data_IF_875642840213
#
_entry.id   IF_875642840213
#
_cell.length_a   1.000
_cell.length_b   1.000
_cell.length_c   1.000
_cell.angle_alpha   90.00
_cell.angle_beta   90.00
_cell.angle_gamma   90.00
#
_symmetry.space_group_name_H-M   'P 1'
#
loop_
_entity.id
_entity.type
_entity.pdbx_description
1 polymer ?
#
# COMPACT_ATOMS: atom_id res chain seq x y z
N UNK A 1 32.18 -25.66 -32.47
CA UNK A 1 31.08 -26.50 -33.11
C UNK A 1 29.93 -27.66 -32.07
N UNK A 2 29.02 -26.72 -31.98
CA UNK A 2 27.98 -27.46 -31.38
C UNK A 2 26.35 -27.10 -31.86
N UNK A 3 25.93 -28.25 -32.33
CA UNK A 3 24.49 -27.82 -33.37
C UNK A 3 23.12 -27.29 -32.34
N UNK A 4 22.55 -26.32 -33.69
CA UNK A 4 20.93 -26.56 -33.11
C UNK A 4 20.37 -27.30 -33.00
N UNK A 5 20.01 -27.86 -32.16
CA UNK A 5 18.47 -28.51 -32.43
C UNK A 5 17.24 -27.85 -32.08
N UNK A 6 16.74 -27.45 -33.33
CA UNK A 6 15.17 -27.03 -33.09
C UNK A 6 13.96 -28.26 -32.61
N UNK A 7 13.70 -27.60 -31.67
CA UNK A 7 12.30 -28.71 -31.28
C UNK A 7 11.37 -27.18 -31.17
N UNK A 8 10.22 -27.72 -31.97
CA UNK A 8 9.02 -27.04 -32.42
C UNK A 8 8.35 -27.78 -30.84
N UNK A 9 8.14 -27.11 -29.86
CA UNK A 9 6.83 -27.24 -28.94
C UNK A 9 5.48 -26.48 -29.05
N UNK A 10 4.57 -27.20 -29.48
CA UNK A 10 3.54 -26.16 -29.28
C UNK A 10 3.11 -26.28 -28.08
N UNK A 11 2.87 -24.64 -27.25
CA UNK A 11 2.15 -24.33 -26.60
C UNK A 11 0.87 -24.77 -26.13
N UNK A 12 0.48 -25.59 -25.81
CA UNK A 12 -1.02 -25.92 -25.37
C UNK A 12 -0.98 -25.14 -23.74
N UNK A 13 -1.12 -23.76 -23.78
CA UNK A 13 -1.75 -22.69 -22.71
C UNK A 13 -2.70 -24.31 -21.91
N UNK A 14 -2.64 -24.36 -20.93
CA UNK A 14 -3.36 -24.64 -19.54
C UNK A 14 -3.38 -23.84 -18.85
N UNK A 15 -4.59 -22.60 -19.15
CA UNK A 15 -4.95 -21.96 -18.72
C UNK A 15 -5.33 -22.68 -17.01
N UNK A 16 -4.49 -22.44 -15.84
CA UNK A 16 -5.09 -23.42 -14.69
C UNK A 16 -6.25 -22.01 -14.30
N UNK A 17 -7.41 -22.75 -14.29
CA UNK A 17 -8.55 -22.00 -13.58
C UNK A 17 -8.11 -21.24 -12.20
N UNK A 18 -7.63 -19.93 -12.45
CA UNK A 18 -7.31 -19.53 -11.09
C UNK A 18 -8.62 -19.81 -9.83
N UNK A 19 -8.14 -20.85 -9.20
CA UNK A 19 -9.30 -21.26 -8.00
C UNK A 19 -9.98 -19.88 -6.99
N UNK A 20 -10.92 -19.78 -7.27
CA UNK A 20 -11.37 -18.23 -6.82
C UNK A 20 -10.68 -18.31 -5.13
N UNK A 21 -10.09 -17.01 -4.42
CA UNK A 21 -10.09 -17.27 -3.46
C UNK A 21 -11.06 -16.57 -2.67
N UNK A 22 -10.86 -17.76 -1.24
CA UNK A 22 -11.79 -17.70 -0.22
C UNK A 22 -12.02 -16.96 0.57
N UNK A 23 -10.65 -16.61 1.45
CA UNK A 23 -10.31 -15.69 2.39
C UNK A 23 -9.39 -14.58 1.75
N UNK A 24 -8.00 -14.78 1.14
CA UNK A 24 -7.79 -13.82 1.19
C UNK A 24 -7.79 -13.03 -0.31
N UNK A 25 -8.07 -11.56 0.03
CA UNK A 25 -8.37 -10.53 -0.98
C UNK A 25 -6.60 -10.05 -1.70
N UNK A 26 -6.79 -9.18 -2.14
CA UNK A 26 -5.56 -8.56 -3.06
C UNK A 26 -4.75 -7.72 -1.73
N UNK A 27 -5.37 -7.59 -0.64
CA UNK A 27 -4.14 -7.23 0.37
C UNK A 27 -4.61 -7.78 1.66
N UNK A 28 -4.22 -9.46 1.76
CA UNK A 28 -4.71 -9.98 2.88
C UNK A 28 -5.73 -10.80 2.77
N UNK A 29 -6.34 -10.88 4.41
CA UNK A 29 -7.68 -11.36 4.75
C UNK A 29 -8.43 -10.05 5.34
N UNK A 30 -9.72 -9.76 5.00
CA UNK A 30 -9.55 -8.19 5.87
C UNK A 30 -12.01 -8.93 5.65
N UNK A 31 -12.03 -7.73 6.33
CA UNK A 31 -13.67 -7.94 7.05
C UNK A 31 -14.03 -7.26 8.26
N UNK A 32 -15.40 -6.82 8.69
CA UNK A 32 -16.16 -6.64 9.71
C UNK A 32 -15.24 -7.31 10.77
N UNK A 33 -14.85 -6.91 11.84
CA UNK A 33 -14.80 -7.99 13.40
C UNK A 33 -15.78 -8.47 13.85
N UNK A 34 -15.26 -9.54 14.12
CA UNK A 34 -16.69 -10.52 14.56
C UNK A 34 -17.73 -11.17 13.94
N UNK A 35 -17.47 -10.57 12.07
CA UNK A 35 -17.97 -11.32 11.29
C UNK A 35 -16.98 -11.78 10.52
N UNK A 36 -17.44 -12.91 9.70
CA UNK A 36 -16.38 -14.27 9.05
C UNK A 36 -16.20 -13.20 7.73
N UNK A 37 -14.88 -13.56 6.95
CA UNK A 37 -13.71 -14.26 7.87
C UNK A 37 -12.76 -13.39 9.09
N UNK A 38 -12.91 -12.61 9.60
CA UNK A 38 -12.92 -11.87 10.46
C UNK A 38 -12.85 -12.17 11.68
N UNK A 39 -12.71 -13.15 12.58
CA UNK A 39 -13.22 -14.22 13.61
C UNK A 39 -12.03 -14.09 14.62
N UNK A 40 -11.98 -14.40 16.10
CA UNK A 40 -10.92 -15.22 16.57
C UNK A 40 -10.67 -16.63 16.06
N UNK A 41 -11.73 -17.52 16.34
CA UNK A 41 -11.56 -18.53 15.39
C UNK A 41 -10.71 -18.98 13.87
N UNK A 42 -11.58 -17.99 12.96
CA UNK A 42 -10.42 -17.97 11.80
C UNK A 42 -9.07 -17.60 12.37
N UNK A 43 -8.95 -16.49 12.64
CA UNK A 43 -7.54 -15.90 12.93
C UNK A 43 -6.44 -17.09 13.47
N UNK A 44 -7.18 -17.85 14.38
CA UNK A 44 -6.50 -19.29 15.00
C UNK A 44 -6.20 -20.16 13.89
N UNK A 45 -6.97 -20.58 13.30
CA UNK A 45 -7.02 -21.36 11.69
C UNK A 45 -5.78 -20.97 11.11
N UNK A 46 -5.65 -19.17 10.78
CA UNK A 46 -4.66 -18.96 9.51
C UNK A 46 -3.55 -18.42 10.28
N UNK A 47 -3.32 -18.92 11.63
CA UNK A 47 -2.15 -18.87 12.22
C UNK A 47 -1.61 -20.43 12.23
N UNK A 48 -2.18 -21.21 13.09
CA UNK A 48 -2.02 -22.82 12.20
C UNK A 48 -1.51 -23.06 10.90
N UNK A 49 -2.15 -22.43 9.47
CA UNK A 49 -2.17 -23.06 8.37
C UNK A 49 -0.94 -22.36 7.99
N UNK A 50 -0.56 -20.80 8.33
CA UNK A 50 0.59 -20.22 7.73
C UNK A 50 1.85 -20.91 8.69
N UNK A 51 1.73 -21.05 10.19
CA UNK A 51 2.61 -21.66 10.49
C UNK A 51 3.02 -22.76 10.18
N UNK A 52 1.97 -24.02 9.90
CA UNK A 52 2.48 -25.08 9.38
C UNK A 52 2.80 -25.34 7.77
N UNK A 53 2.47 -24.22 6.84
CA UNK A 53 3.43 -23.83 5.48
C UNK A 53 4.74 -23.47 5.91
N UNK A 54 5.30 -22.86 6.96
CA UNK A 54 6.27 -22.13 6.80
C UNK A 54 7.35 -23.23 7.68
N UNK A 55 6.70 -23.67 7.93
CA UNK A 55 7.67 -24.91 8.56
C UNK A 55 9.02 -25.85 7.72
N UNK A 56 9.72 -25.06 7.53
CA UNK A 56 10.93 -25.71 6.49
C UNK A 56 12.48 -25.62 6.89
N UNK A 57 12.82 -27.03 7.14
CA UNK A 57 14.18 -27.18 7.93
C UNK A 57 13.98 -27.84 9.18
N UNK A 58 15.17 -27.60 9.63
CA UNK A 58 15.50 -28.32 11.03
C UNK A 58 15.69 -27.33 12.25
N UNK A 59 15.44 -26.03 11.49
CA UNK A 59 15.38 -24.87 12.77
C UNK A 59 14.64 -24.39 13.80
N UNK A 60 14.41 -23.23 14.38
CA UNK A 60 13.15 -23.64 15.43
C UNK A 60 12.80 -22.35 14.24
N UNK A 61 11.41 -22.60 14.22
CA UNK A 61 10.62 -21.76 12.97
C UNK A 61 10.23 -20.15 14.15
N UNK A 62 9.81 -19.25 13.97
CA UNK A 62 9.49 -18.12 14.13
C UNK A 62 8.97 -17.17 13.27
N UNK A 63 7.78 -16.33 13.97
CA UNK A 63 6.74 -15.21 13.55
C UNK A 63 6.92 -14.09 14.09
N UNK A 64 7.18 -13.05 13.69
CA UNK A 64 6.92 -11.81 14.03
C UNK A 64 5.38 -11.16 13.83
N UNK A 65 4.54 -10.60 14.97
CA UNK A 65 3.51 -10.30 14.88
C UNK A 65 3.13 -8.88 15.32
N UNK A 66 2.54 -8.02 14.12
CA UNK A 66 2.37 -6.41 15.11
C UNK A 66 1.17 -6.24 14.32
N UNK A 67 0.63 -5.49 15.19
CA UNK A 67 -0.79 -5.06 14.93
C UNK A 67 -0.89 -2.97 14.72
N UNK A 68 -1.84 -2.67 14.34
CA UNK A 68 -2.69 -1.48 14.48
C UNK A 68 -3.11 -0.56 15.86
N UNK A 69 -3.72 -0.23 16.10
CA UNK A 69 -3.79 0.28 17.06
C UNK A 69 -5.56 -0.55 17.37
N UNK A 70 -6.41 -0.86 16.79
CA UNK A 70 -7.81 -1.16 16.77
C UNK A 70 -8.01 -2.10 17.78
N UNK A 71 -9.39 -2.07 18.98
CA UNK A 71 -9.70 -2.63 19.89
C UNK A 71 -9.78 -4.37 19.18
N UNK A 72 -9.94 -4.37 18.05
CA UNK A 72 -10.19 -5.89 17.56
C UNK A 72 -8.45 -6.67 17.30
N UNK A 73 -7.46 -5.83 17.71
CA UNK A 73 -6.12 -6.22 17.55
C UNK A 73 -5.46 -6.95 18.91
N UNK A 74 -6.39 -6.60 19.49
CA UNK A 74 -5.96 -7.55 20.69
C UNK A 74 -6.34 -9.06 20.76
N UNK A 75 -7.67 -9.50 20.27
CA UNK A 75 -8.32 -10.74 19.90
C UNK A 75 -7.73 -10.96 19.09
N UNK A 76 -7.18 -10.35 17.46
CA UNK A 76 -7.03 -11.37 16.57
C UNK A 76 -5.38 -11.48 16.71
N UNK A 77 -4.55 -11.21 17.56
CA UNK A 77 -3.58 -11.79 17.85
C UNK A 77 -2.92 -12.05 19.10
N UNK A 78 -4.09 -12.26 19.94
CA UNK A 78 -3.98 -13.76 20.88
C UNK A 78 -4.27 -15.12 20.03
N UNK A 79 -5.52 -14.90 19.48
CA UNK A 79 -5.52 -15.88 18.57
C UNK A 79 -4.81 -16.38 17.45
N UNK A 80 -4.19 -15.58 16.97
CA UNK A 80 -3.05 -16.09 16.15
C UNK A 80 -1.62 -16.57 16.90
N UNK A 81 -1.42 -16.07 18.27
CA UNK A 81 -0.34 -16.97 18.88
C UNK A 81 -0.78 -17.49 19.42
N UNK A 82 -2.37 -18.20 19.70
CA UNK A 82 -2.53 -19.95 19.92
C UNK A 82 -1.85 -20.76 18.89
N UNK A 83 -2.33 -19.90 17.78
CA UNK A 83 -2.49 -21.18 16.24
C UNK A 83 -1.25 -21.40 16.23
N UNK A 84 -0.04 -20.39 15.77
CA UNK A 84 1.03 -20.43 15.61
C UNK A 84 2.07 -21.30 16.89
N UNK A 85 1.77 -21.25 18.14
CA UNK A 85 2.02 -21.72 19.12
C UNK A 85 2.06 -23.33 19.16
N UNK A 86 0.54 -23.66 18.54
CA UNK A 86 0.17 -24.95 18.33
C UNK A 86 0.74 -25.77 17.70
N UNK A 87 1.53 -24.91 16.36
CA UNK A 87 2.14 -25.61 15.26
C UNK A 87 3.59 -25.87 15.27
N UNK A 88 4.31 -25.12 16.44
CA UNK A 88 5.35 -25.26 17.10
C UNK A 88 6.44 -24.15 16.65
N UNK A 89 5.80 -23.35 16.41
CA UNK A 89 6.60 -21.80 15.77
C UNK A 89 6.69 -20.99 17.22
N UNK A 90 7.24 -20.31 17.39
CA UNK A 90 7.92 -19.10 18.14
C UNK A 90 7.12 -17.70 17.81
N UNK A 91 6.72 -17.17 18.92
CA UNK A 91 6.00 -15.75 18.67
C UNK A 91 6.35 -14.79 19.08
N UNK A 92 6.50 -13.61 18.40
CA UNK A 92 7.70 -12.54 18.74
C UNK A 92 6.56 -11.57 18.26
N UNK A 93 6.00 -10.89 19.76
CA UNK A 93 4.86 -10.06 19.58
C UNK A 93 5.71 -8.29 19.14
N UNK A 94 5.50 -7.31 18.50
CA UNK A 94 6.27 -6.13 17.96
C UNK A 94 5.45 -5.38 18.85
N UNK A 95 3.77 -5.31 19.30
CA UNK A 95 2.95 -4.59 19.31
C UNK A 95 2.53 -3.57 18.02
N UNK A 96 1.59 -2.40 18.43
CA UNK A 96 1.99 -1.75 17.76
C UNK A 96 3.03 -0.74 16.09
N UNK A 97 2.84 -1.40 15.53
CA UNK A 97 3.95 -0.91 14.29
C UNK A 97 3.38 -0.58 13.09
N UNK A 98 3.69 0.42 12.36
CA UNK A 98 3.66 0.27 10.94
C UNK A 98 4.00 -1.05 9.67
N UNK A 99 2.85 -1.33 9.60
CA UNK A 99 3.29 -2.31 8.50
C UNK A 99 4.42 -2.71 7.39
N UNK A 100 5.19 -1.28 7.27
CA UNK A 100 6.76 -1.64 6.67
C UNK A 100 7.84 -2.01 7.78
N UNK A 101 7.21 -1.61 9.32
CA UNK A 101 7.90 -2.19 10.64
C UNK A 101 8.31 -3.95 10.62
N UNK A 102 6.87 -4.50 9.98
CA UNK A 102 6.86 -5.73 10.35
C UNK A 102 7.66 -6.15 9.55
N UNK A 103 7.26 -5.98 7.76
CA UNK A 103 8.09 -6.34 6.97
C UNK A 103 9.45 -6.57 7.21
N UNK A 104 10.32 -5.29 7.50
CA UNK A 104 11.48 -4.96 8.27
C UNK A 104 11.88 -6.15 9.09
N UNK A 105 11.30 -5.85 10.27
CA UNK A 105 11.57 -7.08 11.51
C UNK A 105 11.28 -8.24 11.31
N UNK A 106 10.70 -8.49 10.19
CA UNK A 106 10.60 -9.87 9.47
C UNK A 106 11.89 -10.52 8.95
N UNK A 107 12.39 -9.52 8.25
CA UNK A 107 13.57 -9.92 7.53
C UNK A 107 14.86 -9.88 8.47
N UNK A 108 15.05 -8.76 9.36
CA UNK A 108 15.98 -8.29 10.15
C UNK A 108 16.16 -9.05 11.61
N UNK A 109 14.90 -9.71 11.96
CA UNK A 109 15.67 -11.28 13.23
C UNK A 109 15.08 -12.69 12.10
N UNK A 110 15.29 -12.41 11.07
CA UNK A 110 15.64 -13.55 10.10
C UNK A 110 13.96 -14.38 10.86
N UNK A 111 12.86 -14.23 11.01
CA UNK A 111 11.73 -14.50 10.98
C UNK A 111 11.11 -15.73 9.53
N UNK A 112 10.56 -16.83 9.55
CA UNK A 112 10.03 -17.41 8.95
C UNK A 112 8.71 -16.74 7.76
N UNK A 113 7.93 -15.91 8.94
CA UNK A 113 6.80 -15.41 8.57
C UNK A 113 6.69 -14.13 9.23
N UNK A 114 6.62 -12.84 8.96
CA UNK A 114 5.43 -12.06 9.39
C UNK A 114 4.39 -11.60 8.98
N UNK A 115 3.46 -11.37 10.25
CA UNK A 115 2.15 -10.84 10.40
C UNK A 115 1.68 -9.62 10.53
N UNK A 116 1.27 -8.27 10.23
CA UNK A 116 0.59 -7.29 10.54
C UNK A 116 -1.05 -7.64 10.47
N UNK A 117 -1.42 -7.03 11.93
CA UNK A 117 -2.74 -7.17 12.09
C UNK A 117 -3.48 -5.75 11.71
N UNK A 118 -3.91 -5.81 10.83
CA UNK A 118 -4.46 -4.27 10.28
C UNK A 118 -5.59 -4.24 8.88
N UNK A 119 -6.59 -2.91 8.95
CA UNK A 119 -7.29 -2.84 7.72
C UNK A 119 -6.79 -1.44 7.38
N UNK A 120 -5.57 -1.30 7.55
CA UNK A 120 -5.17 0.12 6.70
C UNK A 120 -6.56 1.64 7.14
N UNK A 121 -6.22 2.27 5.94
CA UNK A 121 -7.36 3.29 5.97
C UNK A 121 -8.86 2.80 6.22
N UNK A 122 -9.08 1.51 6.92
CA UNK A 122 -10.27 1.45 6.86
C UNK A 122 -11.27 1.99 8.22
N UNK A 123 -12.41 2.42 8.47
CA UNK A 123 -12.33 2.52 9.78
C UNK A 123 -12.41 1.19 10.61
N UNK A 124 -12.08 1.69 12.09
CA UNK A 124 -11.95 0.57 13.23
C UNK A 124 -12.86 -0.45 13.64
N UNK A 125 -14.04 -0.87 12.96
CA UNK A 125 -15.24 -1.58 13.24
C UNK A 125 -14.61 -2.60 12.26
N UNK A 126 -13.55 -2.62 11.28
CA UNK A 126 -12.85 -3.56 10.16
C UNK A 126 -11.39 -3.91 10.57
N UNK A 127 -11.01 -5.31 10.39
CA UNK A 127 -9.93 -5.43 10.29
C UNK A 127 -9.31 -6.14 9.28
N UNK A 128 -7.94 -6.83 9.33
CA UNK A 128 -7.24 -7.45 8.25
C UNK A 128 -5.97 -8.23 8.93
N UNK A 129 -5.76 -9.13 8.42
CA UNK A 129 -4.66 -9.70 8.50
C UNK A 129 -3.81 -9.79 7.31
N UNK A 130 -2.38 -9.52 6.73
CA UNK A 130 -1.47 -9.44 6.03
C UNK A 130 -0.44 -10.31 6.20
N UNK A 131 0.26 -11.35 5.15
CA UNK A 131 1.44 -11.87 5.86
C UNK A 131 2.68 -11.59 4.64
N UNK A 132 3.71 -11.88 5.87
CA UNK A 132 4.53 -11.34 4.79
C UNK A 132 5.38 -12.60 4.88
N UNK A 133 6.42 -13.08 3.62
CA UNK A 133 7.87 -13.76 3.94
C UNK A 133 8.73 -13.32 4.47
N UNK A 134 9.75 -14.66 4.62
CA UNK A 134 10.96 -14.08 5.38
C UNK A 134 12.02 -13.56 4.45
N UNK A 135 11.50 -13.15 3.35
CA UNK A 135 12.39 -11.66 2.28
C UNK A 135 11.38 -10.60 2.54
N UNK A 136 10.84 -10.49 3.59
CA UNK A 136 9.78 -9.13 3.80
C UNK A 136 8.83 -9.32 2.96
N UNK A 137 8.45 -9.80 1.61
CA UNK A 137 7.59 -9.60 0.82
C UNK A 137 6.16 -10.11 1.35
N UNK A 138 5.25 -9.58 0.42
CA UNK A 138 3.88 -9.87 0.81
C UNK A 138 3.63 -11.24 -0.08
N UNK A 139 2.90 -12.25 0.49
CA UNK A 139 2.87 -14.00 -0.36
C UNK A 139 2.91 -13.96 -1.29
N UNK A 140 2.89 -14.77 -2.45
CA UNK A 140 2.82 -15.23 -3.52
C UNK A 140 1.22 -15.78 -3.61
N UNK A 141 0.28 -15.56 -4.94
CA UNK A 141 -1.07 -16.01 -4.86
C UNK A 141 -1.05 -17.50 -4.86
N UNK A 142 -0.07 -18.29 -5.02
CA UNK A 142 0.42 -19.89 -4.83
C UNK A 142 0.38 -20.33 -3.12
N UNK A 143 1.40 -18.92 -2.52
CA UNK A 143 1.37 -19.53 -1.05
C UNK A 143 -0.06 -19.13 -0.46
N UNK A 144 -0.73 -18.30 -0.70
CA UNK A 144 -2.45 -18.07 -0.14
C UNK A 144 -2.88 -19.05 -0.35
N UNK A 145 -2.99 -19.80 -2.01
CA UNK A 145 -4.04 -20.45 -2.53
C UNK A 145 -3.38 -21.66 -1.27
N UNK A 146 -2.03 -22.38 -1.16
CA UNK A 146 -1.94 -23.00 -0.07
C UNK A 146 -1.79 -23.36 1.68
N UNK A 147 -1.88 -21.99 1.88
CA UNK A 147 -2.83 -21.54 3.26
C UNK A 147 -3.63 -22.28 3.19
N UNK A 148 -4.66 -21.14 2.47
CA UNK A 148 -6.63 -21.55 2.71
C UNK A 148 -6.87 -23.04 2.25
N UNK A 149 -6.04 -23.93 1.31
CA UNK A 149 -6.24 -25.00 1.75
C UNK A 149 -6.01 -25.99 2.86
N UNK A 150 -4.89 -24.98 3.50
CA UNK A 150 -4.90 -25.68 4.92
C UNK A 150 -5.82 -25.30 5.96
N UNK A 151 -6.28 -23.90 6.20
CA UNK A 151 -7.85 -23.31 6.33
C UNK A 151 -8.70 -24.06 6.79
N UNK A 152 -8.81 -25.19 5.59
CA UNK A 152 -10.11 -25.65 5.15
C UNK A 152 -9.76 -27.46 5.12
N UNK A 153 -8.82 -27.26 6.24
CA UNK A 153 -8.20 -29.15 5.94
C UNK A 153 -7.87 -28.97 7.56
N UNK A 154 -6.92 -30.44 7.77
CA UNK A 154 -7.06 -31.22 9.13
C UNK A 154 -5.07 -30.46 8.99
N UNK A 155 -4.97 -29.55 10.22
CA UNK A 155 -3.89 -29.01 10.45
C UNK A 155 -3.10 -30.03 11.79
N UNK A 156 -1.96 -30.74 11.92
CA UNK A 156 -1.57 -31.64 12.44
C UNK A 156 -1.18 -30.39 13.88
N UNK A 157 -1.37 -31.05 15.04
CA UNK A 157 -0.64 -30.47 16.45
C UNK A 157 0.49 -30.82 16.78
N UNK A 158 1.78 -30.27 17.10
CA UNK A 158 2.87 -31.05 17.67
C UNK A 158 2.41 -31.65 19.03
N UNK A 159 3.71 -32.32 19.65
CA UNK A 159 3.57 -32.71 20.54
C UNK A 159 3.93 -31.92 21.69
N UNK A 160 3.40 -32.08 22.89
CA UNK A 160 3.73 -31.05 23.87
C UNK A 160 4.87 -30.38 24.42
N UNK A 161 5.85 -30.81 23.93
CA UNK A 161 7.52 -30.80 24.10
C UNK A 161 8.12 -30.03 23.03
N UNK A 162 7.34 -30.01 21.79
CA UNK A 162 7.40 -28.80 20.86
C UNK A 162 6.58 -27.67 20.26
N UNK A 163 5.70 -27.39 21.82
CA UNK A 163 4.96 -25.78 21.54
C UNK A 163 5.86 -24.83 21.29
N UNK A 164 5.54 -24.07 20.25
CA UNK A 164 6.39 -22.92 20.22
C UNK A 164 6.15 -21.65 21.49
N UNK A 165 6.83 -21.04 21.74
CA UNK A 165 7.15 -19.74 23.04
C UNK A 165 6.57 -18.21 22.11
N UNK A 166 5.64 -17.82 22.77
CA UNK A 166 5.54 -16.53 22.79
C UNK A 166 6.20 -15.11 23.99
N UNK A 167 6.45 -14.00 22.93
CA UNK A 167 7.18 -13.22 23.78
C UNK A 167 6.93 -12.12 23.24
N UNK A 168 6.91 -10.94 23.94
CA UNK A 168 6.91 -9.63 22.89
C UNK A 168 8.76 -9.24 23.38
N UNK A 169 9.25 -8.18 22.36
CA UNK A 169 9.96 -7.80 22.51
C UNK A 169 9.46 -6.14 22.42
N UNK A 170 10.60 -5.38 23.41
CA UNK A 170 10.30 -3.96 24.13
C UNK A 170 11.19 -2.70 22.57
N UNK A 171 12.26 -3.39 22.41
CA UNK A 171 13.03 -2.58 21.65
C UNK A 171 12.51 -2.20 20.10
N UNK A 172 11.70 -2.88 19.35
CA UNK A 172 11.19 -3.16 17.78
C UNK A 172 11.06 -1.39 17.40
N UNK A 173 10.07 -0.73 18.14
CA UNK A 173 10.00 0.51 17.85
C UNK A 173 11.48 1.98 17.39
N UNK A 174 12.25 1.38 18.25
CA UNK A 174 14.25 1.88 18.17
C UNK A 174 14.81 1.20 16.69
N UNK A 175 14.39 0.09 16.96
CA UNK A 175 14.47 -0.53 15.33
C UNK A 175 14.30 0.00 13.86
N UNK A 176 12.63 -0.03 14.13
CA UNK A 176 12.48 0.76 13.22
C UNK A 176 12.90 2.29 12.59
N UNK A 177 12.39 2.73 13.84
CA UNK A 177 13.21 4.51 14.51
C UNK A 177 14.75 4.64 13.79
N UNK A 178 15.57 3.49 13.93
CA UNK A 178 17.00 3.95 13.97
C UNK A 178 17.26 3.52 12.01
N UNK A 179 16.28 2.61 11.31
CA UNK A 179 16.17 2.04 10.16
C UNK A 179 15.50 3.17 9.29
N UNK A 180 14.06 3.97 9.95
CA UNK A 180 13.79 5.07 9.21
C UNK A 180 14.71 6.22 8.64
N UNK A 181 15.18 6.86 9.85
CA UNK A 181 16.20 7.94 10.10
C UNK A 181 17.72 7.19 9.43
N UNK A 182 18.06 6.24 9.15
CA UNK A 182 18.92 5.31 7.93
C UNK A 182 18.57 6.09 6.80
N UNK A 183 17.66 6.11 6.26
CA UNK A 183 17.03 6.31 4.51
C UNK A 183 17.25 7.81 4.43
N UNK A 184 17.38 8.94 5.55
CA UNK A 184 17.94 10.17 5.76
C UNK A 184 19.18 10.64 5.45
N UNK A 185 19.12 11.20 4.35
CA UNK A 185 20.74 11.53 4.12
C UNK A 185 21.62 12.19 5.54
N UNK A 186 22.27 11.73 5.97
CA UNK A 186 23.36 11.90 6.54
C UNK A 186 24.01 13.01 6.82
N UNK A 187 24.03 13.88 5.81
CA UNK A 187 24.56 15.41 5.63
C UNK A 187 23.50 16.64 5.85
N UNK A 188 22.20 16.33 6.16
CA UNK A 188 21.22 16.67 6.34
C UNK A 188 20.49 16.39 7.71
N UNK A 189 19.92 17.62 8.01
CA UNK A 189 19.12 17.87 9.48
C UNK A 189 17.80 18.75 9.12
N UNK A 190 16.98 18.50 10.13
CA UNK A 190 15.25 19.13 10.22
C UNK A 190 15.19 20.00 11.24
N UNK A 191 16.48 20.59 11.34
CA UNK A 191 16.74 21.91 12.82
C UNK A 191 15.82 23.25 11.62
N UNK A 192 14.90 23.94 12.53
CA UNK A 192 14.71 24.97 12.35
C UNK A 192 13.10 24.62 11.25
N UNK A 193 12.69 23.45 10.77
CA UNK A 193 11.75 23.00 9.86
C UNK A 193 10.54 22.12 11.06
N UNK A 194 9.27 23.27 10.97
CA UNK A 194 8.33 22.98 11.49
C UNK A 194 7.34 22.16 10.98
N UNK A 195 7.22 20.53 11.46
CA UNK A 195 6.06 19.77 10.83
C UNK A 195 5.00 19.50 11.55
N UNK A 196 3.75 19.56 10.87
CA UNK A 196 2.34 18.81 11.16
C UNK A 196 2.61 17.64 10.96
N UNK A 197 2.08 16.53 11.89
CA UNK A 197 2.30 15.14 11.65
C UNK A 197 0.88 14.67 12.11
N UNK A 198 0.24 13.76 11.09
CA UNK A 198 -0.94 13.11 11.64
C UNK A 198 -0.48 12.00 11.64
N UNK A 199 -0.65 11.12 12.47
CA UNK A 199 -0.53 9.53 12.21
C UNK A 199 -2.03 8.79 12.68
N UNK A 200 -3.00 9.27 11.93
CA UNK A 200 -4.42 9.05 11.53
C UNK A 200 -4.57 8.01 13.11
N UNK A 201 -4.65 8.22 14.76
CA UNK A 201 -4.34 7.16 15.96
C UNK A 201 -4.14 6.29 15.05
N UNK A 202 -2.88 5.81 14.38
CA UNK A 202 -2.65 4.16 13.88
C UNK A 202 -0.67 3.55 14.05
N UNK A 203 -1.14 2.91 13.50
CA UNK A 203 0.29 1.81 14.20
C UNK A 203 1.78 2.86 13.88
N UNK A 204 1.68 4.17 13.72
CA UNK A 204 3.27 5.07 14.00
C UNK A 204 2.77 6.30 14.56
N UNK A 205 1.86 6.23 15.57
CA UNK A 205 1.36 7.16 16.68
C UNK A 205 2.69 7.87 17.73
N UNK A 206 3.95 6.60 17.71
CA UNK A 206 5.07 6.84 18.36
C UNK A 206 5.95 7.06 17.71
N UNK A 207 6.41 6.26 16.78
CA UNK A 207 7.38 6.01 15.92
C UNK A 207 7.45 7.01 14.63
N UNK A 208 6.79 7.51 14.26
CA UNK A 208 7.12 8.42 13.59
C UNK A 208 7.27 9.98 13.84
N UNK A 209 6.45 10.42 15.00
CA UNK A 209 6.75 11.66 15.57
C UNK A 209 8.14 11.40 16.78
N UNK A 210 8.37 10.42 16.89
CA UNK A 210 9.97 10.25 17.66
C UNK A 210 11.19 10.08 16.20
N UNK A 211 10.84 9.37 15.42
CA UNK A 211 11.80 10.03 14.36
C UNK A 211 12.26 11.57 13.64
N UNK A 212 11.07 11.82 13.15
CA UNK A 212 11.26 13.38 13.30
C UNK A 212 12.12 14.54 14.11
N UNK A 213 11.63 14.00 15.33
CA UNK A 213 12.25 14.91 16.83
C UNK A 213 13.77 14.97 16.36
N UNK A 214 14.23 13.34 16.54
CA UNK A 214 15.54 12.91 16.37
C UNK A 214 16.11 13.36 15.35
N UNK A 215 15.54 13.58 14.33
CA UNK A 215 16.27 14.35 12.73
C UNK A 215 16.05 15.90 13.45
N UNK A 216 15.74 16.34 14.07
CA UNK A 216 15.98 18.12 14.17
C UNK A 216 14.42 18.48 14.38
N UNK A 217 13.36 17.84 13.69
CA UNK A 217 12.24 18.85 13.22
C UNK A 217 11.39 19.37 14.81
N UNK A 218 10.80 20.57 14.69
CA UNK A 218 9.96 20.95 15.83
C UNK A 218 8.71 20.25 15.29
N UNK A 219 8.08 19.20 15.75
CA UNK A 219 7.13 18.25 15.59
C UNK A 219 5.63 18.85 16.10
N UNK A 220 4.74 19.13 15.31
CA UNK A 220 3.18 19.21 15.86
C UNK A 220 2.27 18.44 15.36
N UNK A 221 2.14 17.22 16.67
CA UNK A 221 1.82 15.63 16.47
C UNK A 221 0.38 15.72 16.70
N UNK A 222 -0.44 15.33 15.69
CA UNK A 222 -1.85 15.11 15.86
C UNK A 222 -2.19 13.68 15.59
N UNK A 223 -3.93 12.91 15.31
CA UNK A 223 -3.90 11.70 15.19
C UNK A 223 -2.99 10.75 16.35
N UNK A 224 -2.24 11.51 17.39
CA UNK A 224 -1.33 10.55 17.95
C UNK A 224 -2.22 9.80 19.44
N UNK A 225 -2.92 9.91 19.75
CA UNK A 225 -4.07 9.76 21.14
C UNK A 225 -5.03 8.34 20.58
N UNK A 226 -4.46 7.22 20.14
CA UNK A 226 -5.29 5.57 20.10
C UNK A 226 -6.14 5.82 20.87
N UNK A 227 -7.66 5.19 20.90
CA UNK A 227 -8.29 4.40 22.10
C UNK A 227 -9.26 3.14 21.53
N UNK A 228 -8.79 2.59 20.13
CA UNK A 228 -9.22 1.29 19.95
C UNK A 228 -10.10 1.44 18.83
N UNK A 229 -10.89 2.82 18.96
CA UNK A 229 -12.04 3.08 18.27
C UNK A 229 -11.70 4.06 17.03
N UNK A 230 -10.55 5.49 17.28
CA UNK A 230 -10.67 6.27 16.61
C UNK A 230 -9.99 6.49 15.18
N UNK A 231 -9.12 5.00 15.13
CA UNK A 231 -8.29 5.14 13.94
C UNK A 231 -9.27 5.63 12.79
N UNK A 232 -8.43 6.48 11.63
CA UNK A 232 -8.22 6.73 10.81
C UNK A 232 -10.32 7.65 10.72
N UNK A 233 -10.35 8.38 11.78
CA UNK A 233 -11.50 8.91 12.29
C UNK A 233 -11.60 10.33 12.19
N UNK A 234 -11.88 10.89 11.28
CA UNK A 234 -11.75 12.32 10.82
C UNK A 234 -10.01 13.12 10.81
N UNK A 235 -9.16 11.69 10.22
CA UNK A 235 -7.55 12.25 10.44
C UNK A 235 -7.22 11.07 9.40
N UNK A 236 -5.53 11.37 9.13
CA UNK A 236 -4.93 10.70 8.72
C UNK A 236 -5.15 11.09 7.13
N UNK A 237 -4.50 10.24 6.39
CA UNK A 237 -3.94 9.88 4.58
C UNK A 237 -5.61 10.12 4.20
N UNK A 238 -6.89 9.70 4.37
CA UNK A 238 -7.67 9.33 3.81
C UNK A 238 -8.80 10.93 4.56
N UNK A 239 -8.42 11.63 5.31
CA UNK A 239 -9.18 13.10 5.88
C UNK A 239 -8.13 14.07 5.83
N UNK A 240 -7.68 14.76 5.37
CA UNK A 240 -6.27 15.36 5.78
C UNK A 240 -6.50 17.01 5.48
N UNK A 241 -8.16 17.38 5.78
CA UNK A 241 -8.84 18.32 6.29
C UNK A 241 -7.65 19.43 7.75
N UNK A 242 -7.80 17.93 8.85
CA UNK A 242 -7.71 18.30 9.77
C UNK A 242 -5.92 18.85 9.92
N UNK A 243 -5.15 18.05 9.07
CA UNK A 243 -3.73 17.78 8.94
C UNK A 243 -3.59 19.56 7.97
N UNK A 244 -4.76 19.93 7.02
CA UNK A 244 -4.38 21.14 6.34
C UNK A 244 -4.43 22.37 7.01
N UNK A 245 -5.60 22.30 7.88
CA UNK A 245 -6.10 23.48 8.86
C UNK A 245 -5.08 23.49 10.37
N UNK A 246 -4.51 22.48 10.68
CA UNK A 246 -3.40 23.08 11.53
C UNK A 246 -2.07 23.17 11.24
N UNK A 247 -1.61 22.67 9.60
CA UNK A 247 -0.65 23.66 9.10
C UNK A 247 -0.37 24.88 8.68
N UNK A 248 -1.04 25.01 8.58
CA UNK A 248 -1.74 27.39 8.44
C UNK A 248 -2.00 27.51 9.82
N UNK A 249 -2.54 26.83 10.79
CA UNK A 249 -3.02 27.66 11.83
C UNK A 249 -1.71 27.62 12.86
N UNK A 250 -0.57 26.29 12.79
CA UNK A 250 0.45 26.52 13.28
C UNK A 250 1.68 27.22 12.76
N UNK A 251 1.44 27.83 11.38
CA UNK A 251 2.40 28.27 10.45
C UNK A 251 3.60 27.12 10.40
N UNK A 252 3.16 25.91 10.15
CA UNK A 252 4.38 25.18 9.97
C UNK A 252 4.80 25.02 8.38
N UNK A 253 5.82 24.68 8.28
CA UNK A 253 6.76 25.00 6.80
C UNK A 253 5.94 23.31 5.97
N UNK A 254 5.33 22.54 6.70
CA UNK A 254 4.55 21.19 5.80
C UNK A 254 4.05 20.34 6.50
N UNK A 255 2.87 20.09 6.30
CA UNK A 255 2.11 19.09 6.99
C UNK A 255 2.49 17.53 6.39
N UNK A 256 2.20 16.45 7.25
CA UNK A 256 2.47 14.54 6.65
C UNK A 256 1.26 14.05 7.30
N UNK A 257 0.63 13.34 6.84
CA UNK A 257 -0.57 12.74 6.95
C UNK A 257 -0.10 10.96 6.46
N UNK A 258 -0.29 10.08 7.72
CA UNK A 258 -0.39 8.58 7.78
C UNK A 258 -1.33 7.89 7.17
N UNK A 259 -1.81 6.46 7.09
CA UNK A 259 -2.75 5.60 7.18
C UNK A 259 -2.57 5.25 8.61
N UNK A 260 -3.53 4.49 8.56
CA UNK A 260 -4.12 3.89 9.72
C UNK A 260 -2.97 2.82 10.36
N UNK A 261 -1.80 1.70 9.47
CA UNK A 261 -1.10 1.29 9.23
C UNK A 261 0.33 1.90 8.90
N UNK A 262 0.22 2.93 8.45
CA UNK A 262 1.66 3.85 7.70
C UNK A 262 1.79 3.14 6.79
N UNK A 263 1.21 2.86 5.99
CA UNK A 263 1.73 2.53 4.30
C UNK A 263 1.63 3.29 3.07
N UNK A 264 1.00 4.50 3.87
CA UNK A 264 0.97 5.09 2.86
C UNK A 264 1.04 7.14 3.30
N UNK A 265 1.19 7.73 2.74
CA UNK A 265 1.15 9.31 2.65
C UNK A 265 1.16 10.20 2.13
N UNK A 266 0.11 11.07 2.10
CA UNK A 266 0.12 12.32 1.77
C UNK A 266 0.31 13.49 2.75
N UNK A 267 0.64 14.46 1.58
CA UNK A 267 1.31 15.66 2.33
C UNK A 267 0.47 16.98 2.30
N UNK A 268 0.77 18.29 3.26
CA UNK A 268 0.07 19.24 2.74
C UNK A 268 1.21 20.16 3.10
N UNK A 269 1.05 20.99 1.76
CA UNK A 269 2.21 22.05 1.98
C UNK A 269 1.90 24.01 3.21
N UNK A 270 2.54 24.42 3.10
CA UNK A 270 2.70 25.57 4.15
C UNK A 270 0.86 26.29 3.98
N UNK A 271 0.68 26.36 2.50
CA UNK A 271 -0.37 27.17 2.52
C UNK A 271 -1.99 26.15 2.73
N UNK A 272 -1.63 24.78 3.28
CA UNK A 272 -2.79 23.89 3.38
C UNK A 272 -3.10 22.89 1.99
N UNK A 273 -2.39 22.95 0.63
CA UNK A 273 -2.42 22.66 -0.57
C UNK A 273 -2.31 21.46 0.02
N UNK A 274 -3.00 20.53 -0.33
CA UNK A 274 -2.62 18.79 -0.37
C UNK A 274 -1.85 18.59 -1.49
N UNK A 275 -1.10 17.31 -1.03
CA UNK A 275 -0.14 17.43 -2.24
C UNK A 275 -0.38 15.53 -1.90
N UNK A 276 -0.94 15.07 -3.46
CA UNK A 276 -1.21 13.65 -3.59
C UNK A 276 -0.40 12.41 -4.03
N UNK A 277 -0.10 11.33 -4.14
CA UNK A 277 0.90 10.21 -4.03
C UNK A 277 1.55 10.42 -5.45
N UNK A 278 1.00 11.27 -6.62
CA UNK A 278 1.29 11.55 -8.01
C UNK A 278 2.56 12.43 -8.23
N UNK A 279 1.95 13.43 -7.39
CA UNK A 279 3.53 14.64 -6.89
C UNK A 279 4.40 14.02 -6.45
N UNK A 280 4.55 13.34 -5.29
CA UNK A 280 5.19 12.97 -4.21
C UNK A 280 5.96 12.13 -5.11
N UNK A 281 5.43 11.05 -5.63
CA UNK A 281 6.27 10.13 -7.13
C UNK A 281 7.23 11.05 -7.77
N UNK A 282 6.62 12.43 -7.90
CA UNK A 282 7.35 12.59 -9.31
C UNK A 282 8.56 13.68 -8.57
N UNK A 283 8.21 14.46 -7.15
CA UNK A 283 9.21 15.20 -6.80
C UNK A 283 10.44 13.77 -6.31
N UNK A 284 10.17 12.34 -5.69
CA UNK A 284 11.45 11.73 -5.36
C UNK A 284 11.64 11.36 -7.04
N UNK A 285 11.07 10.90 -7.73
CA UNK A 285 12.05 10.11 -8.91
C UNK A 285 12.76 11.50 -9.79
N UNK A 286 12.61 12.24 -9.67
CA UNK A 286 13.03 13.66 -10.10
C UNK A 286 14.62 13.69 -9.08
N UNK A 287 13.93 13.95 -7.99
CA UNK A 287 15.02 14.22 -7.20
C UNK A 287 16.39 12.61 -7.04
N UNK A 288 16.02 11.85 -7.26
CA UNK A 288 17.05 10.57 -7.16
C UNK A 288 17.65 10.28 -8.41
N UNK A 289 16.68 10.80 -9.92
CA UNK A 289 17.22 11.03 -10.97
C UNK A 289 18.32 12.24 -11.09
N UNK A 290 18.41 13.17 -10.38
CA UNK A 290 19.61 13.84 -10.17
C UNK A 290 20.75 13.35 -9.82
N UNK A 291 20.29 13.07 -8.35
CA UNK A 291 21.51 12.05 -7.61
C UNK A 291 22.00 11.17 -8.48
N UNK A 292 21.47 10.37 -9.68
CA UNK A 292 21.96 9.10 -10.06
C UNK A 292 21.46 7.70 -9.91
N UNK A 293 20.36 8.03 -8.80
CA UNK A 293 19.99 6.86 -7.73
C UNK A 293 19.16 6.44 -8.74
N UNK A 294 17.95 7.32 -9.57
CA UNK A 294 16.52 6.66 -10.29
C UNK A 294 17.04 5.60 -10.99
N UNK A 295 16.45 3.63 -10.87
CA UNK A 295 16.37 3.10 -11.71
C UNK A 295 15.50 2.58 -12.54
N UNK A 296 15.74 1.94 -13.61
CA UNK A 296 14.50 1.28 -14.36
C UNK A 296 14.25 2.97 -15.62
N UNK A 297 15.24 4.17 -15.03
CA UNK A 297 14.66 5.14 -16.02
C UNK A 297 13.33 5.96 -15.79
N UNK A 298 12.55 5.91 -14.61
CA UNK A 298 11.32 6.43 -14.44
C UNK A 298 10.79 5.95 -13.33
N UNK A 299 9.61 5.16 -13.28
CA UNK A 299 8.24 4.96 -11.78
C UNK A 299 7.19 4.29 -12.68
N UNK A 300 7.12 3.32 -11.62
CA UNK A 300 5.85 2.68 -11.84
C UNK A 300 4.50 2.78 -10.94
N UNK A 301 3.40 3.44 -11.64
CA UNK A 301 2.46 3.82 -10.75
C UNK A 301 0.93 2.90 -11.40
N UNK A 302 0.16 2.73 -10.91
CA UNK A 302 -1.03 2.40 -11.35
C UNK A 302 -1.71 2.89 -12.75
N UNK A 303 -2.77 2.19 -13.36
CA UNK A 303 -3.60 3.08 -14.21
C UNK A 303 -4.11 4.51 -13.71
N UNK A 304 -4.47 4.38 -12.53
CA UNK A 304 -5.31 5.59 -11.59
C UNK A 304 -4.47 6.96 -11.49
N UNK A 305 -2.92 6.70 -12.17
CA UNK A 305 -2.35 7.85 -11.50
C UNK A 305 -2.42 9.03 -12.67
N UNK A 306 -2.49 10.40 -12.68
CA UNK A 306 -2.50 11.40 -13.17
C UNK A 306 -1.83 11.62 -14.85
N UNK A 307 -2.41 11.48 -16.07
CA UNK A 307 -1.96 11.97 -16.89
C UNK A 307 -1.08 12.97 -17.02
N UNK A 308 -1.01 13.81 -16.26
CA UNK A 308 0.08 14.98 -15.66
C UNK A 308 1.49 14.91 -15.32
N UNK A 309 1.15 13.77 -14.70
CA UNK A 309 2.53 12.56 -14.03
C UNK A 309 3.18 12.17 -15.32
N UNK A 310 2.44 11.67 -16.53
CA UNK A 310 3.38 10.91 -17.31
C UNK A 310 3.86 12.12 -18.39
N UNK A 311 2.88 12.69 -18.78
CA UNK A 311 3.94 14.17 -19.96
C UNK A 311 5.08 15.21 -18.48
N UNK A 312 4.78 15.27 -17.29
CA UNK A 312 6.09 15.43 -16.92
C UNK A 312 6.99 14.82 -16.56
N UNK A 313 6.99 13.40 -16.18
CA UNK A 313 8.10 12.83 -16.18
C UNK A 313 8.59 12.19 -17.86
N UNK A 314 7.59 11.98 -18.76
CA UNK A 314 8.30 12.20 -20.29
C UNK A 314 8.84 13.68 -20.88
N UNK A 315 8.61 14.70 -20.30
CA UNK A 315 8.85 16.11 -20.42
C UNK A 315 11.23 16.19 -19.90
N UNK A 316 11.03 15.51 -18.85
CA UNK A 316 12.16 15.01 -18.42
C UNK A 316 12.86 14.01 -19.02
N UNK A 317 12.58 13.32 -19.77
CA UNK A 317 13.14 12.25 -20.20
C UNK A 317 13.31 11.01 -19.56
N UNK A 318 12.04 11.01 -18.77
CA UNK A 318 12.06 9.93 -17.73
C UNK A 318 10.53 9.10 -18.32
N UNK A 319 10.66 7.51 -17.62
CA UNK A 319 9.28 6.91 -18.14
C UNK A 319 8.11 6.65 -16.96
N UNK A 320 7.11 6.08 -17.54
CA UNK A 320 5.90 5.93 -16.52
C UNK A 320 5.24 4.65 -16.71
N UNK A 321 5.48 3.35 -16.41
CA UNK A 321 4.66 2.24 -16.56
C UNK A 321 3.80 1.82 -15.51
N UNK A 322 2.68 1.74 -16.28
CA UNK A 322 1.35 1.41 -15.53
C UNK A 322 0.91 -0.06 -15.58
N UNK A 323 0.49 -0.08 -14.41
CA UNK A 323 -0.26 -1.13 -14.01
C UNK A 323 -1.90 -1.15 -13.18
N UNK A 324 -2.30 -2.77 -13.29
CA UNK A 324 -3.61 -2.76 -12.62
C UNK A 324 -2.92 -2.15 -11.33
N UNK A 325 -4.49 -1.57 -10.59
CA UNK A 325 -4.78 -1.31 -9.17
C UNK A 325 -4.41 -2.51 -8.42
N UNK A 326 -3.70 -1.98 -7.38
CA UNK A 326 -3.49 -2.95 -6.32
C UNK A 326 -1.73 -2.54 -6.52
N UNK A 327 -1.11 -2.70 -5.35
CA UNK A 327 0.50 -2.58 -4.24
C UNK A 327 1.04 -3.49 -5.01
N UNK A 328 0.49 -4.91 -5.16
CA UNK A 328 1.08 -6.13 -5.92
C UNK A 328 1.52 -6.12 -7.17
N UNK A 329 0.70 -5.73 -7.99
CA UNK A 329 1.14 -5.41 -9.20
C UNK A 329 2.37 -4.11 -9.67
N UNK A 330 1.70 -3.50 -9.24
CA UNK A 330 3.24 -1.80 -9.04
C UNK A 330 4.87 -2.84 -8.43
N UNK A 331 4.46 -3.29 -6.96
CA UNK A 331 5.70 -4.23 -6.84
C UNK A 331 6.33 -5.23 -8.01
N UNK A 332 5.81 -6.33 -8.15
CA UNK A 332 5.58 -6.71 -9.11
C UNK A 332 6.23 -6.41 -10.29
N UNK A 333 5.82 -5.17 -10.97
CA UNK A 333 6.61 -4.42 -11.97
C UNK A 333 7.79 -4.34 -11.63
N UNK A 334 7.96 -3.23 -10.61
CA UNK A 334 9.08 -2.68 -9.94
C UNK A 334 10.37 -3.92 -10.20
N UNK A 335 10.05 -4.69 -9.55
CA UNK A 335 11.31 -6.14 -9.04
C UNK A 335 11.60 -6.60 -10.65
N UNK A 336 10.41 -7.13 -11.70
CA UNK A 336 10.57 -8.01 -12.93
C UNK A 336 11.39 -6.79 -14.06
N UNK A 337 11.51 -5.73 -13.57
CA UNK A 337 11.86 -4.23 -15.01
C UNK A 337 13.08 -3.75 -13.92
N UNK A 338 13.12 -4.16 -12.50
CA UNK A 338 14.46 -2.97 -12.64
C UNK A 338 13.91 -1.86 -12.02
N UNK A 339 12.87 -1.12 -11.84
CA UNK A 339 12.58 0.07 -11.18
C UNK A 339 12.32 -0.21 -9.76
N UNK A 340 13.27 1.32 -9.22
CA UNK A 340 12.84 1.47 -7.74
C UNK A 340 12.41 2.33 -7.20
N UNK A 341 11.42 3.09 -7.79
CA UNK A 341 10.76 3.78 -7.17
C UNK A 341 8.93 3.59 -8.02
N UNK A 342 7.83 3.53 -7.21
CA UNK A 342 6.71 3.49 -8.01
C UNK A 342 5.63 3.49 -6.48
N UNK A 343 4.21 3.42 -7.17
CA UNK A 343 3.56 3.40 -5.89
C UNK A 343 2.06 4.30 -6.52
N UNK A 344 0.97 4.54 -6.20
CA UNK A 344 -0.06 4.93 -6.23
C UNK A 344 -0.65 6.15 -6.06
N UNK A 345 -1.77 6.76 -6.62
CA UNK A 345 -2.14 8.06 -6.39
C UNK A 345 -2.15 8.95 -5.10
N UNK A 346 -2.98 7.03 -4.53
CA UNK A 346 -3.32 7.22 -3.16
C UNK A 346 -2.34 7.52 -1.78
N UNK A 347 -1.31 7.60 -2.35
CA UNK A 347 -0.18 7.79 -1.64
C UNK A 347 1.02 6.08 -1.03
N UNK A 348 0.18 5.61 -1.47
CA UNK A 348 1.26 4.26 -0.88
C UNK A 348 2.62 4.04 -1.71
N UNK A 349 3.52 4.37 -1.79
CA UNK A 349 4.76 4.58 -2.11
C UNK A 349 5.80 3.70 -1.49
N UNK A 350 6.32 2.68 -2.96
CA UNK A 350 7.38 1.80 -2.63
C UNK A 350 8.57 2.60 -2.97
N UNK A 351 9.61 2.33 -1.95
CA UNK A 351 11.09 3.04 -2.61
C UNK A 351 12.01 1.84 -2.56
N UNK A 352 12.18 0.84 -3.20
CA UNK A 352 12.42 -0.54 -3.25
C UNK A 352 14.24 -0.84 -2.34
N UNK A 353 15.11 0.01 -2.67
CA UNK A 353 16.26 0.70 -2.25
C UNK A 353 16.35 0.35 -0.55
N UNK A 354 14.47 0.63 -0.15
CA UNK A 354 14.67 0.57 1.33
C UNK A 354 14.05 -0.28 1.97
N UNK A 355 12.53 -0.40 1.50
CA UNK A 355 11.40 -1.87 1.92
C UNK A 355 10.94 -1.86 0.82
N UNK A 356 10.55 -3.42 1.10
CA UNK A 356 9.96 -4.45 0.57
C UNK A 356 8.39 -4.14 0.23
N UNK A 357 7.55 -2.77 0.59
CA UNK A 357 6.06 -2.58 0.55
C UNK A 357 6.74 -1.06 0.77
N UNK A 358 5.04 -0.24 0.58
CA UNK A 358 4.96 0.86 0.78
C UNK A 358 5.36 1.34 2.41
N UNK A 359 6.27 1.86 2.21
CA UNK A 359 6.19 3.27 3.53
C UNK A 359 6.07 4.40 3.26
N UNK A 360 5.05 4.84 4.40
CA UNK A 360 4.99 6.27 4.35
C UNK A 360 5.74 7.23 5.29
N UNK A 361 6.22 6.99 6.04
CA UNK A 361 7.38 7.21 7.04
C UNK A 361 8.92 7.71 6.13
N UNK A 362 9.53 6.31 5.86
CA UNK A 362 11.02 6.59 4.89
C UNK A 362 9.83 7.68 3.56
N UNK A 363 9.08 7.59 2.60
CA UNK A 363 8.80 8.39 1.72
C UNK A 363 8.97 9.54 2.33
N UNK A 364 7.88 10.02 3.47
CA UNK A 364 7.83 11.35 3.94
C UNK A 364 9.29 12.01 4.18
N UNK A 365 10.66 10.68 4.68
CA UNK A 365 11.62 11.13 4.78
C UNK A 365 12.44 11.81 3.60
N UNK A 366 12.14 11.13 2.41
CA UNK A 366 12.56 11.58 1.17
C UNK A 366 12.25 12.89 0.76
N UNK A 367 10.92 13.40 0.86
CA UNK A 367 10.11 14.44 0.45
C UNK A 367 10.97 15.95 1.27
N UNK A 368 10.57 15.53 2.81
CA UNK A 368 11.45 16.24 3.56
C UNK A 368 12.68 16.12 3.45
N UNK A 369 13.85 15.86 2.94
CA UNK A 369 15.11 15.96 2.47
C UNK A 369 15.08 16.57 1.45
N UNK A 370 14.22 16.64 -0.16
CA UNK A 370 14.09 17.10 -1.28
C UNK A 370 14.05 18.65 -0.66
N UNK A 371 12.86 19.23 0.53
CA UNK A 371 12.52 20.55 0.84
C UNK A 371 13.27 21.24 1.46
N UNK A 372 13.79 20.32 2.20
CA UNK A 372 15.08 21.07 2.93
C UNK A 372 16.37 20.98 2.06
N UNK A 373 16.74 20.32 0.83
CA UNK A 373 17.70 20.47 0.55
C UNK A 373 18.05 21.74 -0.56
N UNK A 374 16.46 21.82 -1.37
CA UNK A 374 16.07 23.09 -2.06
C UNK A 374 15.88 24.28 -1.44
N UNK A 375 15.83 24.41 -0.05
CA UNK A 375 15.59 25.90 0.72
C UNK A 375 14.45 26.29 0.36
N UNK A 376 12.99 26.14 -0.57
CA UNK A 376 12.71 26.54 -0.84
C UNK A 376 11.47 26.12 -0.82
N UNK A 377 9.95 26.77 0.02
CA UNK A 377 8.85 26.38 0.32
C UNK A 377 8.12 25.22 -0.21
N UNK A 378 7.26 24.40 0.48
CA UNK A 378 6.84 22.95 0.07
C UNK A 378 6.15 23.28 -0.89
N UNK A 379 5.44 24.31 -1.20
CA UNK A 379 4.28 24.38 -2.65
C UNK A 379 5.27 25.28 -3.95
N UNK A 380 6.27 25.49 -3.57
CA UNK A 380 7.18 25.71 -4.31
C UNK A 380 8.00 24.29 -5.34
N UNK A 381 8.43 23.25 -4.09
CA UNK A 381 8.97 22.05 -4.17
C UNK A 381 7.60 20.95 -4.72
N UNK A 382 7.30 20.95 -3.88
CA UNK A 382 5.73 19.54 -4.48
C UNK A 382 4.66 19.67 -5.22
N UNK A 383 4.39 20.56 -6.18
CA UNK A 383 3.60 21.00 -7.38
C UNK A 383 4.51 20.65 -8.60
N UNK A 384 5.05 19.50 -8.82
CA UNK A 384 5.64 18.92 -9.95
C UNK A 384 5.40 19.46 -11.43
N UNK A 385 3.79 19.32 -11.51
CA UNK A 385 2.91 19.08 -12.89
C UNK A 385 1.50 20.02 -12.21
N UNK A 386 1.24 20.72 -13.06
CA UNK A 386 -0.23 21.07 -13.50
C UNK A 386 -1.02 19.32 -13.50
N UNK A 387 -1.84 19.12 -12.50
CA UNK A 387 -3.02 17.46 -12.85
C UNK A 387 -4.02 17.88 -13.95
N UNK A 388 -4.37 17.16 -14.74
CA UNK A 388 -5.42 16.91 -15.80
C UNK A 388 -6.84 17.17 -14.95
N UNK A 389 -7.32 17.52 -15.56
CA UNK A 389 -9.24 16.84 -15.04
C UNK A 389 -9.53 15.57 -14.75
N UNK A 390 -9.69 15.06 -13.98
CA UNK A 390 -10.37 13.70 -14.04
C UNK A 390 -11.25 13.06 -13.05
N UNK A 391 -12.24 12.65 -13.78
CA UNK A 391 -13.51 12.37 -13.24
C UNK A 391 -13.46 10.27 -13.10
N UNK A 392 -14.10 9.89 -12.21
CA UNK A 392 -14.57 8.68 -11.80
C UNK A 392 -16.22 8.73 -11.21
N UNK A 393 -16.95 7.99 -12.19
CA UNK A 393 -17.95 7.79 -11.71
C UNK A 393 -18.47 5.96 -12.06
N UNK A 394 -18.80 5.69 -10.76
CA UNK A 394 -19.23 4.31 -10.14
C UNK A 394 -20.55 3.62 -10.39
N UNK A 395 -20.97 2.70 -11.46
CA UNK A 395 -22.24 2.54 -12.28
C UNK A 395 -22.49 0.83 -11.66
N UNK A 396 -23.47 0.46 -10.83
CA UNK A 396 -24.18 -0.21 -10.31
C UNK A 396 -24.71 -1.12 -11.26
N UNK A 397 -24.41 -2.76 -10.64
CA UNK A 397 -25.26 -3.43 -11.76
C UNK A 397 -25.59 -4.41 -10.90
N UNK A 398 -27.06 -5.21 -11.64
CA UNK A 398 -27.20 -6.25 -10.64
C UNK A 398 -27.33 -7.85 -11.05
N UNK A 399 -26.58 -8.21 -12.30
CA UNK A 399 -25.69 -9.22 -13.05
C UNK A 399 -25.54 -9.13 -14.82
N UNK A 400 -24.61 -9.89 -14.99
CA UNK A 400 -24.74 -10.02 -16.62
C UNK A 400 -23.47 -9.61 -16.56
N UNK A 401 -22.75 -9.13 -17.81
CA UNK A 401 -21.76 -8.66 -17.90
C UNK A 401 -21.98 -7.10 -19.04
N UNK A 402 -22.38 -6.34 -18.32
CA UNK A 402 -22.71 -4.85 -19.03
C UNK A 402 -21.47 -4.67 -20.64
N UNK A 403 -20.10 -4.79 -19.94
CA UNK A 403 -18.94 -4.43 -20.85
C UNK A 403 -18.94 -5.00 -21.67
N UNK A 404 -19.80 -6.34 -22.35
CA UNK A 404 -19.60 -7.24 -23.02
C UNK A 404 -20.46 -6.74 -24.39
N UNK A 405 -21.56 -5.91 -24.12
CA UNK A 405 -22.38 -5.73 -24.99
C UNK A 405 -21.69 -4.92 -26.10
N UNK A 406 -22.44 -4.97 -27.23
CA UNK A 406 -21.80 -4.44 -28.56
C UNK A 406 -22.15 -3.04 -28.73
N UNK A 407 -23.60 -2.64 -28.19
CA UNK A 407 -22.97 -0.98 -27.97
C UNK A 407 -22.84 -0.48 -26.86
N UNK A 408 -22.01 -0.93 -25.32
CA UNK A 408 -21.26 -0.14 -24.38
C UNK A 408 -19.82 -0.54 -25.07
N UNK A 409 -19.46 -1.30 -26.07
CA UNK A 409 -18.05 -1.56 -26.48
C UNK A 409 -18.17 -0.25 -28.19
N UNK A 410 -19.21 0.06 -28.61
CA UNK A 410 -19.00 0.59 -29.24
C UNK A 410 -18.72 2.70 -28.72
N UNK A 411 -19.46 2.66 -27.19
CA UNK A 411 -19.74 3.98 -26.97
C UNK A 411 -18.24 4.13 -26.60
N UNK A 412 -17.44 3.08 -25.94
CA UNK A 412 -16.24 3.09 -25.40
C UNK A 412 -15.35 3.02 -26.56
N UNK A 413 -15.30 2.87 -27.75
CA UNK A 413 -14.34 3.04 -28.87
C UNK A 413 -14.44 4.44 -29.27
N UNK A 414 -15.76 4.92 -29.54
CA UNK A 414 -15.74 6.53 -29.80
C UNK A 414 -15.32 7.72 -28.94
N UNK A 415 -15.67 7.12 -27.42
CA UNK A 415 -15.04 7.59 -26.56
C UNK A 415 -13.42 8.01 -26.19
N UNK A 416 -12.35 6.49 -26.70
CA UNK A 416 -11.15 6.68 -26.71
C UNK A 416 -10.81 6.87 -28.15
N UNK A 417 -11.38 6.86 -29.25
CA UNK A 417 -11.05 8.16 -30.35
C UNK A 417 -11.25 9.82 -29.75
N UNK A 418 -12.30 9.78 -29.23
CA UNK A 418 -12.42 11.34 -29.01
C UNK A 418 -11.32 12.10 -28.44
N UNK A 419 -10.82 10.88 -27.17
CA UNK A 419 -9.78 11.41 -26.15
C UNK A 419 -8.62 11.68 -26.75
N UNK A 420 -8.00 10.97 -27.98
CA UNK A 420 -6.93 10.31 -28.57
C UNK A 420 -6.08 11.29 -28.39
N UNK A 421 -4.61 11.23 -27.71
CA UNK A 421 -3.71 12.51 -27.66
C UNK A 421 -3.88 13.59 -26.83
N UNK A 422 -4.92 13.54 -26.06
CA UNK A 422 -5.63 15.02 -25.40
C UNK A 422 -6.19 14.26 -23.72
N UNK A 423 -6.41 12.82 -23.93
CA UNK A 423 -6.73 12.57 -22.76
C UNK A 423 -6.50 11.01 -22.70
N UNK A 424 -7.60 10.46 -21.76
CA UNK A 424 -7.15 8.36 -21.42
C UNK A 424 -8.74 8.59 -20.85
N UNK A 425 -8.79 6.80 -21.00
CA UNK A 425 -10.18 6.58 -20.65
C UNK A 425 -9.39 5.47 -20.21
N UNK A 426 -10.44 5.08 -18.63
CA UNK A 426 -10.27 3.51 -17.80
C UNK A 426 -11.47 3.07 -17.45
N UNK A 427 -11.59 1.67 -17.81
CA UNK A 427 -13.17 1.48 -17.78
C UNK A 427 -13.18 -0.17 -16.99
N UNK A 428 -13.21 -0.14 -15.94
CA UNK A 428 -12.92 -1.67 -15.08
C UNK A 428 -13.94 -2.20 -14.24
N UNK A 429 -14.49 -3.52 -14.30
CA UNK A 429 -15.43 -3.98 -13.35
C UNK A 429 -14.35 -3.85 -12.04
N UNK A 430 -15.02 -3.47 -10.67
CA UNK A 430 -14.57 -3.70 -8.87
C UNK A 430 -14.36 -5.11 -8.94
N UNK A 431 -13.45 -5.49 -8.53
CA UNK A 431 -12.84 -7.09 -7.61
C UNK A 431 -13.83 -7.13 -6.70
N UNK A 432 -14.83 -6.68 -6.15
CA UNK A 432 -15.29 -6.78 -4.74
C UNK A 432 -16.37 -6.69 -4.88
N UNK A 433 -17.15 -5.77 -5.75
CA UNK A 433 -18.74 -5.15 -5.37
C UNK A 433 -19.14 -5.29 -6.61
N UNK A 434 -20.72 -5.10 -7.35
CA UNK A 434 -20.96 -5.46 -8.44
C UNK A 434 -21.51 -3.76 -8.96
N UNK A 435 -19.79 -3.13 -9.20
CA UNK A 435 -19.84 -2.19 -9.75
C UNK A 435 -19.06 -2.21 -11.51
N UNK A 436 -19.55 -1.34 -12.09
CA UNK A 436 -18.10 -0.71 -12.98
C UNK A 436 -17.66 0.18 -12.59
N UNK A 437 -16.48 0.51 -13.02
CA UNK A 437 -15.74 2.18 -12.72
C UNK A 437 -15.27 2.84 -14.03
N UNK A 438 -16.05 3.66 -14.75
CA UNK A 438 -15.90 4.13 -15.22
C UNK A 438 -15.13 5.68 -14.84
N UNK A 439 -13.22 6.05 -15.42
CA UNK A 439 -13.06 7.17 -15.49
C UNK A 439 -12.30 7.71 -16.64
N UNK A 440 -12.37 8.85 -16.50
CA UNK A 440 -11.80 9.48 -17.85
C UNK A 440 -10.93 10.67 -17.39
N UNK A 441 -9.96 11.13 -17.96
CA UNK A 441 -8.78 12.71 -17.44
C UNK A 441 -8.54 12.66 -18.97
N UNK A 442 -8.48 14.28 -18.83
CA UNK A 442 -7.92 15.42 -20.29
C UNK A 442 -7.94 16.61 -20.23
N UNK A 443 -8.05 17.38 -21.02
CA UNK A 443 -7.02 18.66 -21.19
C UNK A 443 -8.59 19.46 -21.04
N UNK A 444 -9.80 19.07 -21.50
CA UNK A 444 -11.06 19.88 -21.16
C UNK A 444 -11.87 18.94 -20.16
N UNK A 445 -12.02 19.84 -18.93
CA UNK A 445 -13.17 19.11 -18.13
C UNK A 445 -14.55 18.71 -18.55
N UNK A 446 -15.10 19.58 -19.41
CA UNK A 446 -16.48 19.30 -20.38
C UNK A 446 -16.14 18.34 -20.82
N UNK A 447 -15.52 18.20 -21.68
CA UNK A 447 -14.95 16.70 -22.82
C UNK A 447 -15.35 15.38 -22.01
N UNK A 448 -14.54 15.47 -20.47
CA UNK A 448 -14.29 14.33 -19.48
C UNK A 448 -15.85 14.57 -19.08
N UNK A 449 -16.48 15.37 -19.02
CA UNK A 449 -17.82 14.99 -18.13
C UNK A 449 -18.58 14.16 -19.00
N UNK A 450 -18.89 14.80 -20.21
CA UNK A 450 -19.75 14.34 -21.26
C UNK A 450 -19.03 12.99 -21.57
N UNK A 451 -18.14 12.38 -22.13
CA UNK A 451 -17.41 10.81 -22.43
C UNK A 451 -17.32 10.18 -20.92
N UNK A 452 -17.36 10.48 -19.61
CA UNK A 452 -18.09 9.23 -18.76
C UNK A 452 -19.52 9.37 -18.49
N UNK A 453 -20.24 10.32 -18.79
CA UNK A 453 -21.73 10.28 -18.26
C UNK A 453 -22.21 9.57 -19.64
N UNK A 454 -21.73 9.68 -20.96
CA UNK A 454 -22.23 8.69 -22.21
C UNK A 454 -22.03 7.40 -21.91
N UNK A 455 -20.64 6.99 -21.01
CA UNK A 455 -20.26 5.81 -21.29
C UNK A 455 -21.01 5.12 -19.89
N UNK A 456 -21.52 5.86 -18.72
CA UNK A 456 -22.17 5.35 -18.30
C UNK A 456 -23.68 4.95 -18.03
N UNK A 457 -23.81 5.86 -19.01
CA UNK A 457 -25.52 5.70 -19.33
C UNK A 457 -25.66 4.41 -20.75
N UNK A 458 -24.41 4.35 -21.45
CA UNK A 458 -24.66 3.39 -22.37
C UNK A 458 -24.67 1.91 -21.12
N UNK A 459 -23.69 2.29 -19.93
CA UNK A 459 -23.45 0.69 -19.14
C UNK A 459 -24.68 0.51 -18.33
N UNK A 460 -25.27 1.43 -17.83
CA UNK A 460 -26.85 1.54 -17.10
C UNK A 460 -27.85 0.71 -18.13
N UNK A 461 -28.02 1.32 -19.19
CA UNK A 461 -28.95 0.20 -20.21
C UNK A 461 -28.51 -0.88 -20.32
N UNK A 462 -27.65 -1.09 -20.33
CA UNK A 462 -27.01 -2.78 -20.60
C UNK A 462 -27.11 -4.01 -19.67
N UNK A 463 -27.05 -3.24 -18.19
CA UNK A 463 -27.54 -3.33 -17.17
C UNK A 463 -28.87 -3.80 -16.77
N UNK A 464 -29.79 -3.00 -17.35
CA UNK A 464 -31.42 -3.19 -17.22
C UNK A 464 -31.68 -4.49 -18.07
#
# INVERSE_FOLDING_TARGET
MYRAINGSDTDTGRKADAMARKYFGTDGIRGATNVSPMTAAMAMKVGMAAGAYFQRGDHRHRVVIGKDTRLSGYMLESALVAGFTSVGMDVVMVGPMPTPAVAMLTQSMRADIGVMISASHNPYADNGIKLFGPDGYKLSDEAEAAIEALIDGDIPLVPSDQIGRARRIEDAQGRYIHFAKSTFPENLRLDGMRVVLDCANGAAYRVAPSALWELGADVVAIGVTPNGTNINDGVGSTAPQALAETVVASGADIGIALDGDADRLIVVDETGTIVDGDQLMATIAASWARQGRLAGGGLVATVMSNLGLERHLAAQGLGLVRTAVGDRHVLEKMRSSGYNVGGEQSGHIILSDYATTGDGLVAALQILAEVKRSGAPASEVLHRFEPLPQLLKNVRFAGGKPLDHDAVKAVIAEAEAELAGKGRLVIRPSGTEPVIRVMAEGDDPAQVERVVDRICDAVRKAAA
#
